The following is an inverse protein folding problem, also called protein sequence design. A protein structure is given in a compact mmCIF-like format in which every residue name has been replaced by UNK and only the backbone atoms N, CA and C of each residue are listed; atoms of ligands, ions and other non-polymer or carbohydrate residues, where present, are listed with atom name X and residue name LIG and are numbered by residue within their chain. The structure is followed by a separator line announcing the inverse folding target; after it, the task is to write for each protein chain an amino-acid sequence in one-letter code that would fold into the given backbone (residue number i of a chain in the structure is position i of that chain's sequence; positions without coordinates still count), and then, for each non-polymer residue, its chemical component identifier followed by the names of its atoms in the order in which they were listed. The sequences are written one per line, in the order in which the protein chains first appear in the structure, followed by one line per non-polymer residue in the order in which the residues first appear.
data_IF_631054440405
#
_entry.id   IF_631054440405
#
_cell.length_a   1.000
_cell.length_b   1.000
_cell.length_c   1.000
_cell.angle_alpha   90.00
_cell.angle_beta   90.00
_cell.angle_gamma   90.00
#
_symmetry.space_group_name_H-M   'P 1'
#
loop_
_entity.id
_entity.type
_entity.pdbx_description
1 polymer ?
#
# COMPACT_ATOMS: atom_id res chain seq x y z
N UNK A 1 -8.58 -3.01 5.57
CA UNK A 1 -9.84 -3.90 4.98
C UNK A 1 -10.23 -5.17 5.71
N UNK A 2 -10.91 -5.66 5.73
CA UNK A 2 -11.13 -7.30 6.20
C UNK A 2 -11.43 -7.71 4.47
N UNK A 3 -11.03 -8.70 4.28
CA UNK A 3 -11.32 -9.61 2.96
C UNK A 3 -11.33 -10.82 3.12
N UNK A 4 -11.78 -11.64 2.11
CA UNK A 4 -12.32 -12.95 2.33
C UNK A 4 -13.59 -13.57 3.36
N UNK A 5 -14.51 -13.01 3.02
CA UNK A 5 -15.44 -13.02 4.59
C UNK A 5 -16.59 -14.16 4.05
N UNK A 6 -16.20 -14.72 2.47
CA UNK A 6 -16.71 -15.99 2.31
C UNK A 6 -18.58 -15.53 1.41
N UNK A 7 -19.37 -16.43 1.61
CA UNK A 7 -20.73 -15.51 1.42
C UNK A 7 -21.74 -15.33 2.60
N UNK A 8 -20.74 -15.38 3.59
CA UNK A 8 -21.02 -14.88 4.94
C UNK A 8 -21.55 -13.52 5.83
N UNK A 9 -21.56 -12.60 4.44
CA UNK A 9 -21.91 -11.36 4.27
C UNK A 9 -23.41 -11.08 3.46
N UNK A 10 -24.67 -11.96 4.06
CA UNK A 10 -25.72 -12.46 3.60
C UNK A 10 -26.73 -10.91 3.23
N UNK A 11 -27.18 -11.04 2.34
CA UNK A 11 -28.14 -9.72 2.04
C UNK A 11 -29.16 -9.36 3.10
N UNK A 12 -29.41 -10.16 4.27
CA UNK A 12 -29.93 -9.96 5.72
C UNK A 12 -29.36 -8.88 6.50
N UNK A 13 -28.25 -8.41 6.19
CA UNK A 13 -27.36 -7.51 6.74
C UNK A 13 -27.96 -6.17 6.18
N UNK A 14 -28.30 -6.25 4.87
CA UNK A 14 -28.50 -5.03 3.94
C UNK A 14 -29.23 -4.02 5.01
N UNK A 15 -28.41 -2.56 4.86
CA UNK A 15 -29.01 -1.33 5.80
C UNK A 15 -28.63 -1.69 7.42
N UNK A 16 -27.98 -2.50 7.80
CA UNK A 16 -27.62 -3.03 9.15
C UNK A 16 -26.46 -1.73 9.47
N UNK A 17 -26.02 -1.35 10.87
CA UNK A 17 -25.01 -0.94 11.41
C UNK A 17 -23.53 -1.74 11.57
N UNK A 18 -22.99 -1.73 11.10
CA UNK A 18 -21.80 -2.32 10.98
C UNK A 18 -20.57 -1.52 11.65
N UNK A 19 -19.90 -2.04 12.64
CA UNK A 19 -18.07 -1.96 12.97
C UNK A 19 -17.64 -2.32 12.42
N UNK A 20 -16.31 -2.05 11.78
CA UNK A 20 -15.15 -3.28 11.13
C UNK A 20 -14.17 -2.83 12.37
N UNK A 21 -13.28 -3.82 12.81
CA UNK A 21 -12.04 -4.26 13.56
C UNK A 21 -11.06 -4.37 12.12
N UNK A 22 -10.43 -3.68 11.60
CA UNK A 22 -9.32 -3.99 10.32
C UNK A 22 -8.30 -4.35 11.85
N UNK A 23 -7.66 -4.50 12.57
CA UNK A 23 -6.82 -5.25 12.97
C UNK A 23 -6.51 -6.45 13.52
N UNK A 24 -8.07 -7.01 13.97
CA UNK A 24 -8.85 -7.85 14.12
C UNK A 24 -8.85 -8.89 13.10
N UNK A 25 -9.79 -7.96 12.00
CA UNK A 25 -10.33 -8.46 10.75
C UNK A 25 -11.91 -9.31 11.56
N UNK A 26 -12.33 -8.60 12.64
CA UNK A 26 -13.48 -8.70 13.29
C UNK A 26 -14.56 -8.13 12.51
N UNK A 27 -15.85 -8.10 12.44
CA UNK A 27 -16.89 -7.53 11.40
C UNK A 27 -18.37 -7.54 12.93
N UNK A 28 -18.46 -6.46 13.09
CA UNK A 28 -20.05 -6.92 13.86
C UNK A 28 -21.04 -6.26 13.47
N UNK A 29 -22.26 -6.89 13.42
CA UNK A 29 -23.37 -6.19 13.29
C UNK A 29 -24.68 -6.07 13.70
N UNK A 30 -24.87 -4.78 13.97
CA UNK A 30 -25.78 -3.76 14.81
C UNK A 30 -25.14 -4.57 16.61
N UNK A 31 -23.77 -3.53 16.30
CA UNK A 31 -23.38 -3.89 17.78
C UNK A 31 -23.91 -2.79 18.94
N UNK A 32 -24.13 -3.80 20.08
CA UNK A 32 -24.52 -2.99 20.95
C UNK A 32 -23.70 -1.82 21.99
N UNK A 33 -24.01 -1.19 22.54
CA UNK A 33 -23.52 -0.02 23.08
C UNK A 33 -21.92 -0.13 23.94
N UNK A 34 -21.83 -0.87 24.30
CA UNK A 34 -20.34 -1.65 25.24
C UNK A 34 -19.75 -1.88 23.65
N UNK A 35 -19.92 -2.43 22.68
CA UNK A 35 -19.30 -2.77 21.59
C UNK A 35 -19.02 -1.55 21.00
N UNK A 36 -20.23 -0.59 20.37
CA UNK A 36 -19.69 0.54 19.85
C UNK A 36 -18.77 1.38 20.58
N UNK A 37 -18.79 1.70 22.16
CA UNK A 37 -17.89 2.09 22.70
C UNK A 37 -16.64 1.74 22.83
N UNK A 38 -16.23 0.71 22.39
CA UNK A 38 -14.80 0.03 22.59
C UNK A 38 -14.25 0.30 21.11
N UNK A 39 -15.19 -0.04 20.44
CA UNK A 39 -14.79 0.27 18.65
C UNK A 39 -14.48 2.06 18.61
N UNK A 40 -15.42 2.35 18.97
CA UNK A 40 -14.98 3.92 19.35
C UNK A 40 -13.78 4.63 19.83
N UNK A 41 -13.48 3.97 20.70
CA UNK A 41 -11.95 4.43 21.57
C UNK A 41 -10.88 3.64 20.63
N UNK A 42 -11.05 2.49 20.37
CA UNK A 42 -9.77 1.88 19.01
C UNK A 42 -10.18 2.81 17.91
N UNK A 43 -11.15 3.21 17.39
CA UNK A 43 -10.74 4.31 16.30
C UNK A 43 -10.12 5.81 16.86
N UNK A 44 -10.53 6.28 18.21
CA UNK A 44 -9.73 7.43 17.96
C UNK A 44 -8.40 7.28 19.01
N UNK A 45 -8.17 6.17 19.13
CA UNK A 45 -6.71 5.34 19.42
C UNK A 45 -5.78 5.70 17.91
N UNK A 46 -6.17 4.86 17.58
CA UNK A 46 -5.85 4.80 15.89
C UNK A 46 -5.51 6.22 14.84
N UNK A 47 -6.76 7.22 15.11
CA UNK A 47 -6.21 8.79 14.43
C UNK A 47 -5.38 9.44 15.47
N UNK A 48 -5.24 8.60 16.85
CA UNK A 48 -4.43 9.91 17.47
C UNK A 48 -3.19 9.14 16.94
N UNK A 49 -2.55 8.17 16.77
CA UNK A 49 -1.73 7.12 16.36
C UNK A 49 -0.90 7.63 15.01
N UNK A 50 -2.02 7.33 14.26
CA UNK A 50 -1.69 8.45 12.64
C UNK A 50 -1.39 9.68 12.73
N UNK A 51 -1.76 10.79 13.89
CA UNK A 51 -1.48 12.16 14.07
C UNK A 51 -0.08 11.78 14.49
N UNK A 52 0.55 11.18 15.53
CA UNK A 52 2.00 10.87 15.77
C UNK A 52 2.95 10.81 14.85
N UNK A 53 2.34 9.53 14.47
CA UNK A 53 3.20 9.32 12.89
C UNK A 53 3.59 10.36 11.79
N UNK A 54 2.51 10.98 11.63
CA UNK A 54 3.02 12.33 10.53
C UNK A 54 3.83 13.19 11.27
N UNK A 55 3.66 13.80 12.53
CA UNK A 55 4.95 14.23 13.15
C UNK A 55 6.59 13.78 12.93
N UNK A 56 6.99 12.58 12.55
CA UNK A 56 7.92 11.65 12.25
C UNK A 56 8.43 11.70 10.67
N UNK A 57 7.21 12.41 10.05
CA UNK A 57 8.07 13.10 8.73
C UNK A 57 9.08 14.18 9.31
N UNK A 58 9.67 14.04 8.27
CA UNK A 58 11.21 14.77 7.78
C UNK A 58 12.27 14.90 9.01
N UNK A 59 11.99 13.69 9.90
CA UNK A 59 13.02 13.11 10.65
C UNK A 59 14.02 12.42 10.65
N UNK A 60 15.21 12.32 11.25
CA UNK A 60 16.01 11.51 10.82
C UNK A 60 16.15 9.72 11.11
N UNK A 61 15.81 8.85 10.57
CA UNK A 61 15.74 7.70 10.86
C UNK A 61 17.06 6.82 11.70
N UNK A 62 17.09 6.99 12.94
CA UNK A 62 17.52 6.56 13.75
C UNK A 62 17.45 6.05 14.78
N UNK A 63 17.80 4.75 15.62
CA UNK A 63 17.75 3.90 16.67
C UNK A 63 18.18 4.40 17.15
N UNK A 64 17.90 4.48 18.71
CA UNK A 64 17.90 4.56 20.04
C UNK A 64 19.77 4.54 20.12
N UNK A 65 20.53 3.83 19.81
CA UNK A 65 21.82 3.36 19.76
C UNK A 65 22.60 4.56 18.76
N UNK A 66 22.12 5.19 18.24
CA UNK A 66 22.56 6.09 17.06
C UNK A 66 22.89 5.45 15.66
N UNK A 67 22.45 4.21 15.80
CA UNK A 67 22.58 4.00 13.81
C UNK A 67 21.56 4.80 13.06
N UNK A 68 21.88 4.80 11.95
CA UNK A 68 21.28 5.09 10.47
C UNK A 68 20.56 4.50 9.71
N UNK A 69 19.75 4.81 9.58
CA UNK A 69 17.97 3.34 8.54
C UNK A 69 17.68 3.84 7.32
N UNK A 70 17.87 3.25 6.98
CA UNK A 70 16.85 3.70 5.95
C UNK A 70 15.72 2.92 5.23
N UNK A 71 14.52 4.19 5.57
CA UNK A 71 13.18 3.61 5.30
C UNK A 71 13.06 3.62 3.41
N UNK A 72 13.17 2.81 2.86
CA UNK A 72 12.42 2.80 1.75
C UNK A 72 10.86 2.32 1.34
N UNK A 73 10.25 2.84 0.40
CA UNK A 73 9.27 2.61 -0.36
C UNK A 73 9.19 1.30 -1.00
N UNK A 74 8.14 0.66 -1.34
CA UNK A 74 7.99 -0.36 -2.34
C UNK A 74 6.78 0.23 -3.22
N UNK A 75 7.07 0.01 -4.39
CA UNK A 75 5.62 0.51 -5.11
C UNK A 75 5.29 -0.47 -6.76
N UNK A 76 4.17 -0.63 -6.57
CA UNK A 76 4.02 -1.85 -8.00
C UNK A 76 3.29 -0.38 -9.62
N UNK A 77 3.08 0.62 -8.97
CA UNK A 77 3.18 1.20 -10.67
C UNK A 77 3.43 3.08 -10.11
N UNK A 78 3.15 3.68 -10.79
CA UNK A 78 3.26 5.16 -10.83
C UNK A 78 2.65 6.39 -10.14
N UNK A 79 1.93 5.75 -9.85
CA UNK A 79 1.07 6.47 -8.91
C UNK A 79 0.75 6.54 -7.64
N UNK A 80 1.20 5.40 -7.04
CA UNK A 80 2.47 5.14 -5.84
C UNK A 80 3.55 6.17 -5.55
N UNK A 81 3.88 7.04 -6.56
CA UNK A 81 5.26 7.86 -6.11
C UNK A 81 4.47 8.94 -4.91
N UNK A 82 3.43 10.01 -5.41
CA UNK A 82 2.77 10.44 -4.67
C UNK A 82 2.84 10.01 -3.04
N UNK A 83 2.08 8.60 -3.07
CA UNK A 83 2.21 8.34 -1.59
C UNK A 83 4.05 8.43 -0.82
N UNK A 84 4.86 8.19 -1.95
CA UNK A 84 6.50 7.13 -1.35
C UNK A 84 6.38 9.35 -0.67
N UNK A 85 6.27 10.18 -1.50
CA UNK A 85 6.82 11.69 -1.24
C UNK A 85 6.14 12.19 -0.38
N UNK A 86 4.82 12.28 -0.19
CA UNK A 86 3.49 12.65 0.76
C UNK A 86 3.99 11.84 2.36
N UNK A 87 4.59 10.35 2.21
CA UNK A 87 5.34 9.94 3.65
C UNK A 87 6.90 9.96 3.65
N UNK A 88 7.45 10.84 3.19
CA UNK A 88 8.51 11.14 3.28
C UNK A 88 9.84 9.71 3.58
N UNK A 89 9.19 9.00 2.26
CA UNK A 89 10.48 7.89 2.31
C UNK A 89 11.47 8.63 2.30
N UNK A 90 13.06 7.33 2.22
CA UNK A 90 13.96 8.10 1.60
C UNK A 90 14.39 7.31 0.59
N UNK A 91 13.51 7.17 -0.20
CA UNK A 91 14.03 6.14 -1.82
C UNK A 91 12.44 4.93 -1.77
N UNK A 92 12.64 4.93 -3.09
CA UNK A 92 12.23 3.88 -3.63
C UNK A 92 13.40 1.82 -3.39
N UNK A 93 12.88 1.49 -2.50
CA UNK A 93 13.82 -0.10 -2.23
C UNK A 93 12.97 -1.34 -3.21
N UNK A 94 12.02 -1.03 -4.00
CA UNK A 94 11.73 -1.68 -4.89
C UNK A 94 10.33 -1.63 -5.70
N UNK A 95 11.01 -0.90 -6.86
CA UNK A 95 9.85 -0.96 -7.92
C UNK A 95 9.86 -2.07 -8.60
N UNK A 96 8.21 -2.47 -8.45
CA UNK A 96 8.41 -3.93 -9.23
C UNK A 96 7.75 -3.63 -10.50
N UNK A 97 8.10 -3.71 -11.27
CA UNK A 97 7.96 -3.63 -12.97
C UNK A 97 7.22 -4.67 -13.81
N UNK A 98 6.47 -5.47 -12.91
CA UNK A 98 5.31 -6.52 -13.48
C UNK A 98 4.19 -6.12 -14.05
N UNK A 99 3.73 -4.74 -13.11
CA UNK A 99 2.54 -3.75 -13.45
C UNK A 99 2.79 -3.66 -15.40
N UNK A 100 3.85 -3.07 -15.73
CA UNK A 100 3.92 -2.38 -17.10
C UNK A 100 3.42 -3.85 -18.21
N UNK A 101 4.02 -4.85 -17.53
CA UNK A 101 3.00 -6.04 -18.26
C UNK A 101 1.83 -6.68 -18.22
N UNK A 102 1.41 -6.58 -17.06
CA UNK A 102 0.09 -6.73 -16.10
C UNK A 102 -1.43 -6.10 -16.86
N UNK A 103 -0.75 -4.73 -17.23
CA UNK A 103 -1.68 -3.76 -17.58
C UNK A 103 -1.73 -3.03 -19.08
N UNK A 104 -0.85 -3.94 -19.63
CA UNK A 104 -0.81 -4.14 -20.95
C UNK A 104 -1.10 -4.96 -21.91
N UNK A 105 -1.62 -4.67 -23.03
CA UNK A 105 -2.86 -6.02 -23.79
C UNK A 105 -1.29 -6.60 -24.51
N UNK A 106 -0.15 -6.20 -24.57
CA UNK A 106 0.61 -6.91 -25.67
C UNK A 106 2.01 -6.40 -24.69
N UNK A 107 3.12 -6.69 -25.08
CA UNK A 107 4.49 -6.85 -24.32
C UNK A 107 5.00 -4.96 -24.49
N UNK A 108 5.17 -4.79 -23.16
CA UNK A 108 5.38 -3.32 -23.09
C UNK A 108 6.76 -2.95 -23.99
N UNK A 109 6.43 -1.34 -25.15
CA UNK A 109 7.97 -1.71 -25.70
C UNK A 109 8.89 -1.16 -25.22
N UNK A 110 10.28 -1.22 -25.51
CA UNK A 110 11.41 -0.17 -24.47
C UNK A 110 11.22 1.68 -24.41
N UNK A 111 10.21 1.95 -25.20
CA UNK A 111 9.93 3.78 -24.84
C UNK A 111 8.86 3.26 -23.54
N UNK A 112 7.94 2.54 -24.01
CA UNK A 112 6.71 2.62 -22.97
C UNK A 112 7.84 2.28 -21.07
N UNK A 113 8.62 1.54 -21.24
CA UNK A 113 8.94 1.18 -19.60
C UNK A 113 9.79 2.56 -19.72
N UNK A 114 10.46 2.98 -20.70
CA UNK A 114 11.33 4.27 -20.56
C UNK A 114 10.93 4.82 -19.57
N UNK A 115 9.44 5.63 -20.25
CA UNK A 115 9.07 6.85 -19.99
C UNK A 115 8.17 7.21 -18.37
N UNK A 116 8.04 5.42 -18.14
CA UNK A 116 7.83 5.07 -16.59
C UNK A 116 8.73 5.26 -15.82
N UNK A 117 9.68 4.50 -16.48
CA UNK A 117 11.45 4.14 -15.01
C UNK A 117 11.56 5.84 -14.87
N UNK A 118 11.96 6.71 -16.33
CA UNK A 118 12.31 7.91 -16.13
C UNK A 118 11.44 9.25 -15.27
N UNK A 119 10.05 8.42 -15.61
CA UNK A 119 9.07 9.45 -14.67
C UNK A 119 9.00 9.20 -13.18
N UNK A 120 9.14 8.31 -12.63
CA UNK A 120 9.89 7.74 -11.14
C UNK A 120 11.05 8.13 -11.03
N UNK A 121 11.71 7.77 -11.63
CA UNK A 121 13.27 8.49 -11.50
C UNK A 121 13.64 10.14 -10.89
N UNK A 122 12.57 11.09 -12.42
CA UNK A 122 12.81 12.44 -11.83
C UNK A 122 11.70 12.71 -10.86
N UNK A 123 10.98 12.41 -10.35
CA UNK A 123 9.96 12.69 -9.37
C UNK A 123 10.36 12.63 -8.52
N UNK A 124 11.51 11.47 -7.82
CA UNK A 124 11.98 11.24 -6.60
C UNK A 124 13.12 12.03 -6.23
N UNK A 125 13.51 13.02 -7.53
CA UNK A 125 14.30 14.67 -7.34
C UNK A 125 15.83 13.95 -6.35
N UNK A 126 16.42 12.89 -7.08
CA UNK A 126 17.78 12.63 -7.00
C UNK A 126 17.90 11.45 -5.83
N UNK A 127 16.67 11.01 -4.76
CA UNK A 127 16.27 10.36 -3.76
C UNK A 127 16.75 8.47 -4.94
N UNK A 128 17.22 7.62 -4.07
CA UNK A 128 17.52 6.05 -4.44
C UNK A 128 16.02 5.32 -4.81
N UNK A 129 16.28 4.26 -6.20
CA UNK A 129 15.25 4.25 -6.72
C UNK A 129 15.72 2.55 -7.16
N UNK A 130 15.50 1.69 -6.99
CA UNK A 130 15.52 -0.05 -7.23
C UNK A 130 14.54 -0.57 -7.87
N UNK A 131 14.98 -0.28 -9.32
CA UNK A 131 14.06 -1.31 -10.13
C UNK A 131 13.79 -2.27 -10.28
N UNK A 132 12.71 -3.35 -9.73
CA UNK A 132 13.72 -4.61 -10.27
C UNK A 132 13.16 -5.07 -11.68
N UNK A 133 13.90 -5.89 -12.75
CA UNK A 133 13.68 -6.41 -13.77
C UNK A 133 12.50 -7.25 -13.72
N UNK A 134 11.87 -7.82 -14.65
CA UNK A 134 10.82 -8.42 -14.87
C UNK A 134 10.62 -10.10 -13.38
N UNK A 135 9.66 -9.95 -12.78
CA UNK A 135 9.57 -11.44 -12.04
C UNK A 135 8.03 -11.73 -11.85
N UNK A 136 8.08 -11.99 -13.41
CA UNK A 136 6.39 -12.91 -13.78
C UNK A 136 6.38 -14.26 -13.49
N UNK A 137 6.19 -15.12 -12.29
CA UNK A 137 5.66 -16.84 -12.13
C UNK A 137 4.42 -16.69 -12.60
N UNK A 138 4.15 -18.18 -12.64
CA UNK A 138 3.17 -19.19 -13.21
C UNK A 138 2.09 -18.73 -12.58
N UNK A 139 1.85 -17.90 -11.57
CA UNK A 139 0.60 -17.35 -10.80
C UNK A 139 -0.15 -16.31 -11.33
N UNK A 140 0.64 -15.32 -12.00
CA UNK A 140 0.26 -14.14 -12.73
C UNK A 140 0.25 -13.92 -14.24
N UNK A 141 -1.02 -14.62 -14.58
CA UNK A 141 -1.13 -14.80 -15.91
C UNK A 141 -1.21 -13.42 -16.57
N UNK A 142 -0.37 -13.53 -17.51
CA UNK A 142 -0.61 -12.80 -18.66
C UNK A 142 -0.82 -13.20 -20.05
N UNK A 143 -2.41 -12.98 -21.27
CA UNK A 143 -2.39 -13.84 -21.84
C UNK A 143 -1.56 -13.55 -23.37
N UNK A 144 -0.92 -12.97 -23.53
CA UNK A 144 0.14 -12.66 -24.45
C UNK A 144 1.50 -13.29 -24.12
N UNK A 145 1.74 -13.42 -23.30
CA UNK A 145 2.84 -14.60 -22.79
C UNK A 145 2.85 -15.98 -23.37
N UNK A 146 1.48 -16.48 -23.51
CA UNK A 146 1.52 -17.81 -23.86
C UNK A 146 2.31 -18.71 -23.05
N UNK A 147 2.58 -18.90 -21.70
CA UNK A 147 2.75 -19.23 -20.79
C UNK A 147 1.64 -20.69 -20.13
#
# INVERSE_FOLDING_TARGET
AVIGLGEGLAKEYDGHMAAIDGFTGTIYIDPDEETMKVMTEKREEDRRQKTLLEELKGKENVTLSGQKINVYANIGNLSDVGAVLKNDAGGIGLFRSEFLYLESEDFPTEEQQFQVYKQVAENMAGKKVIIRTLDIGADKQVDYFGL
#
